data_IF_583555885269
#
_entry.id   IF_583555885269
#
_cell.length_a   1.000
_cell.length_b   1.000
_cell.length_c   1.000
_cell.angle_alpha   90.00
_cell.angle_beta   90.00
_cell.angle_gamma   90.00
#
_symmetry.space_group_name_H-M   'P 1'
#
loop_
_entity.id
_entity.type
_entity.pdbx_description
1 polymer ?
#
# COMPACT_ATOMS: atom_id res chain seq x y z
N UNK A 1 16.25 -5.35 15.31
CA UNK A 1 15.60 -6.53 14.11
C UNK A 1 15.15 -5.14 13.52
N UNK A 2 15.98 -5.83 12.26
CA UNK A 2 15.57 -4.45 11.34
C UNK A 2 14.46 -5.63 10.02
N UNK A 3 13.37 -4.80 9.43
CA UNK A 3 12.68 -5.07 8.12
C UNK A 3 12.52 -4.34 7.23
N UNK A 4 11.62 -4.40 5.74
CA UNK A 4 11.56 -3.37 4.83
C UNK A 4 10.17 -3.70 4.49
N UNK A 5 9.22 -2.63 5.14
CA UNK A 5 7.47 -3.02 4.67
C UNK A 5 7.50 -2.52 3.24
N UNK A 6 6.57 -3.04 2.84
CA UNK A 6 7.07 -3.01 0.86
C UNK A 6 5.36 -2.35 0.45
N UNK A 7 5.41 -1.26 0.01
CA UNK A 7 3.76 -1.26 -0.57
C UNK A 7 3.06 -1.77 -1.84
N UNK A 8 2.04 -1.96 -1.71
CA UNK A 8 1.18 -2.20 -2.54
C UNK A 8 0.41 -1.65 -3.57
N UNK A 9 0.09 -2.38 -5.00
CA UNK A 9 -1.13 -1.41 -5.91
C UNK A 9 -1.87 -2.40 -5.98
N UNK A 10 -3.19 -1.84 -6.54
CA UNK A 10 -4.86 -1.99 -6.77
C UNK A 10 -4.69 -2.83 -8.32
N UNK A 11 -4.61 -3.42 -8.57
CA UNK A 11 -4.60 -4.05 -10.30
C UNK A 11 -6.08 -4.20 -10.42
N UNK A 12 -7.08 -3.25 -11.00
CA UNK A 12 -8.58 -3.07 -11.12
C UNK A 12 -9.04 -2.85 -9.52
N UNK A 13 -10.26 -2.03 -9.35
CA UNK A 13 -10.87 -1.82 -8.26
C UNK A 13 -12.51 -1.54 -8.98
N UNK A 14 -13.09 -1.95 -7.98
CA UNK A 14 -14.81 -2.28 -8.88
C UNK A 14 -15.46 -1.45 -7.02
N UNK A 15 -16.47 -0.92 -7.39
CA UNK A 15 -16.81 -0.31 -6.15
C UNK A 15 -18.54 -1.33 -6.65
N UNK A 16 -18.74 -2.55 -6.02
CA UNK A 16 -19.87 -3.09 -6.21
C UNK A 16 -21.40 -3.37 -5.66
N UNK A 17 -21.58 -2.74 -4.66
CA UNK A 17 -22.56 -2.56 -3.45
C UNK A 17 -22.26 -1.56 -2.63
N UNK A 18 -23.28 -0.58 -2.19
CA UNK A 18 -23.42 0.19 -0.80
C UNK A 18 -24.05 -0.30 0.04
N UNK A 19 -23.54 -1.21 0.73
CA UNK A 19 -24.16 -1.48 2.31
C UNK A 19 -25.19 -0.91 2.92
N UNK A 20 -25.84 -1.36 3.96
CA UNK A 20 -26.67 -0.76 4.68
C UNK A 20 -25.91 0.20 6.11
N UNK A 21 -24.41 -0.01 6.26
CA UNK A 21 -23.62 0.07 7.48
C UNK A 21 -23.01 1.85 6.67
N UNK A 22 -23.33 2.02 5.48
CA UNK A 22 -22.81 3.08 4.90
C UNK A 22 -21.43 3.11 4.44
N UNK A 23 -20.88 1.96 4.28
CA UNK A 23 -19.47 1.16 3.38
C UNK A 23 -20.20 0.75 2.26
N UNK A 24 -19.01 0.33 1.66
CA UNK A 24 -19.19 0.25 0.31
C UNK A 24 -18.33 -1.42 0.41
N UNK A 25 -19.06 -2.45 -0.52
CA UNK A 25 -18.68 -3.86 -0.95
C UNK A 25 -17.66 -3.04 -2.33
N UNK A 26 -16.15 -3.91 -2.17
CA UNK A 26 -15.35 -3.61 -3.28
C UNK A 26 -15.02 -4.83 -4.09
N UNK A 27 -14.43 -5.21 -4.87
CA UNK A 27 -13.46 -5.87 -5.47
C UNK A 27 -12.04 -5.55 -5.93
N UNK A 28 -11.33 -5.75 -5.89
CA UNK A 28 -9.76 -5.55 -6.44
C UNK A 28 -8.97 -6.44 -6.16
N UNK A 29 -7.57 -6.59 -6.79
CA UNK A 29 -7.03 -6.97 -6.53
C UNK A 29 -5.62 -6.19 -5.74
N UNK A 30 -4.87 -6.82 -5.12
CA UNK A 30 -3.70 -6.39 -4.31
C UNK A 30 -2.59 -6.96 -4.99
N UNK A 31 -1.68 -6.02 -5.08
CA UNK A 31 -0.27 -6.44 -5.48
C UNK A 31 1.04 -6.04 -4.79
N UNK A 32 2.02 -7.07 -3.93
CA UNK A 32 3.17 -6.17 -3.43
C UNK A 32 3.88 -5.71 -4.56
N UNK A 33 4.51 -4.34 -4.44
CA UNK A 33 5.70 -4.25 -4.96
C UNK A 33 7.52 -3.72 -4.57
N UNK A 34 8.45 -3.34 -5.09
CA UNK A 34 9.50 -3.81 -3.70
C UNK A 34 9.82 -2.04 -4.00
N UNK A 35 8.65 -1.19 -3.36
CA UNK A 35 9.15 0.12 -2.64
C UNK A 35 8.90 -0.02 -1.56
N UNK A 36 9.93 0.37 -0.68
CA UNK A 36 10.12 -0.16 0.42
C UNK A 36 10.47 1.16 1.48
N UNK A 37 9.53 0.98 2.75
CA UNK A 37 10.13 1.66 3.92
C UNK A 37 11.33 0.71 5.03
N UNK A 38 11.99 1.41 6.22
CA UNK A 38 12.85 0.57 6.74
C UNK A 38 11.99 0.44 8.35
N UNK A 39 12.17 0.01 9.07
CA UNK A 39 11.69 -0.35 10.13
C UNK A 39 12.54 -1.59 11.35
N UNK A 40 12.89 -0.57 12.01
CA UNK A 40 14.04 -1.39 12.75
C UNK A 40 13.21 -1.39 14.62
N UNK A 41 13.56 -2.15 15.30
CA UNK A 41 12.92 -2.30 16.44
C UNK A 41 14.45 -2.57 17.49
N UNK A 42 14.66 -1.91 18.34
CA UNK A 42 15.58 -2.00 19.41
C UNK A 42 14.81 -2.45 20.63
N UNK A 43 15.24 -3.00 22.29
CA UNK A 43 15.13 -2.59 23.26
C UNK A 43 16.13 -1.55 23.93
N UNK A 44 15.55 -1.44 24.89
CA UNK A 44 16.01 -0.08 25.92
C UNK A 44 17.58 -0.25 26.15
N UNK A 45 17.82 -1.83 26.46
CA UNK A 45 19.22 -2.26 26.85
C UNK A 45 20.14 -2.26 25.56
N UNK A 46 19.51 -2.39 24.53
CA UNK A 46 20.23 -2.98 23.38
C UNK A 46 20.63 -1.31 22.77
N UNK A 47 20.25 0.07 22.53
CA UNK A 47 20.66 1.19 22.36
C UNK A 47 21.01 1.83 23.35
N UNK A 48 22.31 1.78 24.28
CA UNK A 48 22.88 2.56 25.60
C UNK A 48 22.56 4.14 25.55
N UNK A 49 23.21 4.55 23.89
CA UNK A 49 23.74 5.81 23.65
C UNK A 49 21.91 6.86 23.54
N UNK A 50 20.94 6.26 23.37
CA UNK A 50 19.39 6.83 23.32
C UNK A 50 19.40 7.04 25.06
N UNK A 51 19.36 8.32 25.45
CA UNK A 51 18.48 8.12 27.13
C UNK A 51 17.14 7.20 27.16
N UNK A 52 16.63 6.58 27.82
CA UNK A 52 15.27 5.77 27.81
C UNK A 52 14.14 7.02 28.91
N UNK A 53 13.57 7.18 28.27
CA UNK A 53 12.71 8.12 29.48
C UNK A 53 11.99 7.14 30.27
N UNK A 54 12.01 7.81 31.44
CA UNK A 54 11.61 6.79 32.41
C UNK A 54 9.84 6.76 32.93
N UNK A 55 9.08 7.34 31.78
CA UNK A 55 7.65 7.66 31.66
C UNK A 55 6.97 6.69 29.84
N UNK A 56 8.07 6.61 29.35
CA UNK A 56 7.30 5.99 28.03
C UNK A 56 8.38 4.58 27.77
N UNK A 57 7.27 3.44 27.67
CA UNK A 57 7.73 2.13 26.98
C UNK A 57 7.59 2.25 25.33
N UNK A 58 7.80 3.58 24.54
CA UNK A 58 7.81 3.40 22.88
C UNK A 58 8.12 4.67 22.92
N UNK A 59 9.81 4.41 22.15
CA UNK A 59 9.87 5.50 21.42
C UNK A 59 10.18 5.77 19.72
N UNK A 60 9.30 6.30 19.37
CA UNK A 60 9.56 6.74 17.32
C UNK A 60 10.50 7.37 16.94
N UNK A 61 11.39 7.14 16.50
CA UNK A 61 12.54 7.91 15.37
C UNK A 61 12.30 7.80 14.23
N UNK A 62 11.46 9.04 13.95
CA UNK A 62 10.99 8.44 11.56
C UNK A 62 12.12 9.76 11.79
N UNK A 63 12.44 9.44 10.26
CA UNK A 63 13.08 10.36 9.00
C UNK A 63 12.74 9.67 8.01
N UNK A 64 12.99 10.39 6.42
CA UNK A 64 12.50 10.28 5.36
C UNK A 64 11.24 11.18 5.07
N UNK A 65 10.61 10.89 4.21
CA UNK A 65 9.22 11.37 4.07
C UNK A 65 8.44 11.48 5.88
N UNK A 66 7.98 12.85 5.79
CA UNK A 66 7.29 13.26 6.99
C UNK A 66 5.97 12.80 7.55
N UNK A 67 5.72 12.11 8.17
CA UNK A 67 4.49 11.79 8.82
C UNK A 67 3.46 12.50 9.10
N UNK A 68 2.44 13.08 9.32
CA UNK A 68 1.51 13.98 9.94
C UNK A 68 1.15 13.39 11.42
N UNK A 69 0.56 13.69 12.00
CA UNK A 69 0.04 13.30 13.24
C UNK A 69 0.52 12.96 14.75
N UNK A 70 0.28 13.03 15.97
CA UNK A 70 0.76 12.40 16.66
C UNK A 70 1.36 11.11 16.73
N UNK A 71 2.21 11.00 17.39
CA UNK A 71 3.51 9.54 17.49
C UNK A 71 2.19 8.26 18.24
N UNK A 72 1.46 8.66 18.83
CA UNK A 72 0.43 7.63 19.41
C UNK A 72 -0.13 7.46 18.46
N UNK A 73 -0.84 8.00 17.73
CA UNK A 73 -1.61 7.65 15.92
C UNK A 73 -0.85 6.99 15.23
N UNK A 74 0.26 7.04 15.09
CA UNK A 74 1.01 5.93 14.03
C UNK A 74 1.26 5.11 14.21
N UNK A 75 0.53 3.98 13.00
CA UNK A 75 0.21 2.49 12.88
C UNK A 75 1.28 1.57 13.74
N UNK A 76 2.24 1.60 13.65
CA UNK A 76 3.77 0.82 14.18
C UNK A 76 3.51 0.97 15.70
N UNK A 77 3.09 2.15 16.18
CA UNK A 77 3.53 2.30 17.51
C UNK A 77 1.97 1.62 18.17
N UNK A 78 0.44 2.10 17.74
CA UNK A 78 -0.92 1.09 17.81
C UNK A 78 -0.16 -0.40 17.56
N UNK A 79 0.58 -0.91 16.52
CA UNK A 79 0.72 -2.50 16.48
C UNK A 79 1.51 -2.74 17.80
N UNK A 80 2.54 -2.34 18.45
CA UNK A 80 3.12 -2.50 19.65
C UNK A 80 2.03 -2.56 20.84
N UNK A 81 1.50 -1.72 21.17
CA UNK A 81 0.13 -1.18 21.62
C UNK A 81 -0.51 -2.38 22.01
N UNK A 82 -0.88 -2.91 20.62
CA UNK A 82 -2.02 -3.81 20.59
C UNK A 82 -1.07 -5.10 21.13
N UNK A 83 0.35 -5.48 20.87
CA UNK A 83 0.83 -6.92 20.97
C UNK A 83 0.77 -6.54 22.69
N UNK A 84 1.41 -5.43 23.02
CA UNK A 84 1.76 -4.90 24.54
C UNK A 84 0.60 -5.27 25.42
N UNK A 85 -0.57 -5.06 24.84
CA UNK A 85 -1.94 -5.41 25.92
C UNK A 85 -1.86 -7.33 25.89
N UNK A 86 -1.53 -7.92 25.20
CA UNK A 86 -1.59 -8.99 25.24
C UNK A 86 -0.46 -10.23 25.66
N UNK A 87 0.78 -9.34 25.62
CA UNK A 87 2.43 -10.36 25.91
C UNK A 87 3.12 -8.91 26.71
N UNK A 88 3.92 -9.61 27.28
CA UNK A 88 4.52 -9.08 28.36
C UNK A 88 6.01 -8.65 27.51
N UNK A 89 6.07 -7.58 26.18
CA UNK A 89 6.75 -6.51 25.83
C UNK A 89 7.77 -5.66 26.95
N UNK A 90 9.03 -5.56 26.80
CA UNK A 90 9.66 -4.73 27.27
C UNK A 90 9.50 -3.36 26.64
N UNK A 91 10.23 -2.27 26.87
CA UNK A 91 10.10 -1.03 26.72
C UNK A 91 11.32 -0.96 24.73
N UNK A 92 10.64 -0.30 24.02
CA UNK A 92 11.47 -0.47 22.76
C UNK A 92 11.28 1.16 22.45
N UNK A 93 13.09 0.89 21.22
CA UNK A 93 12.92 2.08 20.39
C UNK A 93 12.09 1.46 18.61
N UNK A 94 11.74 2.35 18.23
CA UNK A 94 11.05 1.97 16.90
C UNK A 94 11.89 3.50 15.85
N UNK A 95 12.87 2.65 14.98
CA UNK A 95 13.13 3.53 14.18
C UNK A 95 12.87 3.24 12.67
N UNK A 96 12.37 3.97 12.17
CA UNK A 96 11.62 4.23 10.81
C UNK A 96 12.12 5.25 10.37
N UNK A 97 12.21 4.67 8.25
CA UNK A 97 12.61 5.47 7.46
C UNK A 97 11.41 5.35 6.71
N UNK A 98 10.97 6.39 6.05
CA UNK A 98 9.72 6.52 5.43
C UNK A 98 9.93 7.02 4.06
N UNK A 99 9.94 5.91 2.93
CA UNK A 99 9.94 6.22 1.39
C UNK A 99 8.93 5.85 0.78
N UNK A 100 7.56 5.23 1.11
CA UNK A 100 6.69 5.26 0.63
C UNK A 100 5.83 6.29 1.20
N UNK A 101 5.16 6.98 0.08
CA UNK A 101 4.38 8.31 0.62
C UNK A 101 3.10 7.81 0.80
N UNK A 102 2.93 8.71 2.44
CA UNK A 102 1.33 8.42 2.52
C UNK A 102 0.36 9.08 2.02
N UNK A 103 -1.01 8.76 2.64
CA UNK A 103 -1.92 8.78 1.37
C UNK A 103 -2.15 8.59 0.09
N UNK A 104 -1.76 7.82 -0.35
CA UNK A 104 -1.30 8.00 -2.01
C UNK A 104 -1.84 6.63 -2.26
N UNK A 105 -2.50 5.79 -1.52
CA UNK A 105 -2.81 4.86 -2.13
C UNK A 105 -1.93 2.93 -2.14
N UNK A 106 -1.37 3.25 -1.38
CA UNK A 106 0.34 2.98 -1.60
C UNK A 106 0.09 1.67 -0.66
N UNK A 107 -0.89 2.03 0.86
CA UNK A 107 -0.95 0.70 1.40
C UNK A 107 0.10 1.03 2.59
N UNK A 108 1.37 2.37 2.44
CA UNK A 108 2.28 1.86 3.33
C UNK A 108 2.25 1.98 4.68
N UNK A 109 1.70 2.62 5.62
CA UNK A 109 1.15 2.51 6.85
C UNK A 109 0.50 1.56 7.68
N UNK A 110 -0.08 0.66 6.68
CA UNK A 110 -0.51 -0.25 7.03
C UNK A 110 0.41 -2.20 6.63
N UNK A 111 1.39 -1.43 5.80
CA UNK A 111 2.51 -1.99 5.62
C UNK A 111 3.75 -2.07 6.87
N UNK A 112 3.73 -0.98 7.47
CA UNK A 112 4.41 -0.51 8.47
C UNK A 112 3.90 -1.37 9.81
N UNK A 113 2.78 -1.16 10.00
CA UNK A 113 2.16 -1.72 10.82
C UNK A 113 1.91 -3.25 11.25
N UNK A 114 1.96 -4.17 10.26
CA UNK A 114 1.49 -5.24 9.69
C UNK A 114 3.00 -6.08 9.59
N UNK A 115 4.24 -5.45 9.41
CA UNK A 115 5.68 -5.66 9.52
C UNK A 115 6.01 -5.50 10.71
N UNK A 116 5.32 -4.12 11.74
CA UNK A 116 5.92 -4.30 13.14
C UNK A 116 5.22 -5.70 14.28
N UNK A 117 3.84 -5.40 13.92
CA UNK A 117 3.47 -7.16 14.60
C UNK A 117 4.39 -8.25 14.11
N UNK A 118 4.64 -8.45 12.82
CA UNK A 118 5.33 -9.34 12.37
C UNK A 118 6.79 -9.76 13.49
N UNK A 119 7.33 -8.41 13.23
CA UNK A 119 9.18 -8.20 13.38
C UNK A 119 9.04 -8.21 15.07
N UNK A 120 7.89 -7.76 15.85
CA UNK A 120 7.57 -8.06 17.23
C UNK A 120 7.57 -9.16 17.73
N UNK A 121 6.65 -10.74 16.95
CA UNK A 121 6.28 -12.05 17.19
C UNK A 121 7.97 -12.89 16.76
N UNK A 122 8.81 -12.14 15.83
CA UNK A 122 9.86 -12.76 15.94
C UNK A 122 10.71 -12.30 16.89
N UNK A 123 11.06 -11.54 16.96
CA UNK A 123 11.83 -11.00 17.93
C UNK A 123 11.95 -11.36 19.34
N UNK A 124 10.47 -11.15 19.42
CA UNK A 124 10.17 -11.75 21.30
C UNK A 124 9.47 -12.92 21.15
N UNK A 125 9.97 -14.30 19.90
CA UNK A 125 9.42 -15.42 19.83
C UNK A 125 8.23 -15.90 20.08
N UNK A 126 7.41 -14.67 19.87
CA UNK A 126 5.76 -14.39 20.52
C UNK A 126 4.78 -15.86 19.75
N UNK A 127 3.82 -16.77 20.60
CA UNK A 127 3.32 -17.64 19.65
C UNK A 127 2.21 -17.45 18.80
N UNK A 128 2.47 -16.79 17.94
CA UNK A 128 1.26 -16.65 17.32
C UNK A 128 1.41 -17.09 15.63
N UNK A 129 0.46 -17.31 15.12
CA UNK A 129 0.35 -17.65 13.70
C UNK A 129 0.42 -17.22 12.66
N UNK A 130 0.41 -16.98 11.11
CA UNK A 130 -0.27 -16.14 10.49
C UNK A 130 -1.81 -15.47 10.94
N UNK A 131 -2.49 -16.11 10.70
CA UNK A 131 -4.18 -16.52 11.01
C UNK A 131 -3.74 -15.67 12.02
N UNK A 132 -3.37 -15.70 13.44
CA UNK A 132 -3.58 -14.99 14.35
C UNK A 132 -3.14 -13.30 14.31
N UNK A 133 -2.15 -13.16 13.58
CA UNK A 133 -1.45 -12.06 13.14
C UNK A 133 -2.41 -11.21 11.93
N UNK A 134 -2.80 -11.92 11.07
CA UNK A 134 -4.40 -11.28 10.13
C UNK A 134 -5.20 -10.70 10.92
N UNK A 135 -6.07 -11.96 12.51
CA UNK A 135 -6.93 -11.23 12.80
C UNK A 135 -6.81 -9.65 13.89
N UNK A 136 -4.90 -9.46 14.05
CA UNK A 136 -4.86 -8.46 15.07
C UNK A 136 -4.49 -7.26 13.81
N UNK A 137 -3.81 -7.28 12.68
CA UNK A 137 -3.76 -6.69 12.00
C UNK A 137 -5.20 -6.10 11.29
N UNK A 138 -6.13 -6.89 11.13
CA UNK A 138 -7.49 -6.03 10.63
C UNK A 138 -7.58 -4.84 12.04
N UNK A 139 -7.13 -5.08 12.91
CA UNK A 139 -7.78 -4.16 13.84
C UNK A 139 -6.96 -2.95 13.55
N UNK A 140 -5.84 -2.64 13.24
CA UNK A 140 -5.26 -1.59 12.68
C UNK A 140 -6.00 -1.09 11.50
N UNK A 141 -6.21 -1.83 10.45
CA UNK A 141 -6.70 -1.22 9.40
C UNK A 141 -7.14 -1.70 8.32
N UNK A 142 -7.79 -1.83 7.64
CA UNK A 142 -8.21 -2.97 6.38
C UNK A 142 -7.27 -3.52 5.62
N UNK A 143 -6.56 -2.82 4.96
CA UNK A 143 -5.49 -3.40 3.82
C UNK A 143 -3.96 -4.53 4.81
N UNK A 144 -4.55 -4.05 6.53
CA UNK A 144 -3.13 -4.61 7.24
C UNK A 144 -3.11 -5.55 6.71
N UNK A 145 -4.16 -6.94 7.00
CA UNK A 145 -4.41 -8.29 6.68
C UNK A 145 -3.16 -8.46 5.94
N UNK A 146 -4.05 -7.94 4.64
CA UNK A 146 -3.18 -8.14 3.41
C UNK A 146 -0.86 -8.17 4.06
N UNK A 147 -0.78 -7.30 4.09
CA UNK A 147 0.67 -7.44 4.08
C UNK A 147 0.85 -8.46 5.57
N UNK A 148 0.37 -9.19 6.15
CA UNK A 148 0.72 -10.77 6.91
C UNK A 148 1.84 -11.67 5.96
N UNK A 149 0.92 -12.48 4.51
CA UNK A 149 0.68 -13.13 3.69
C UNK A 149 2.22 -12.50 2.70
N UNK A 150 1.34 -10.92 2.21
CA UNK A 150 2.04 -10.15 1.50
C UNK A 150 2.36 -10.65 0.06
N UNK A 151 1.15 -11.46 -0.26
CA UNK A 151 1.42 -12.52 -2.05
C UNK A 151 0.01 -11.60 -2.52
N UNK A 152 0.02 -11.80 -3.70
CA UNK A 152 -0.86 -11.57 -4.86
C UNK A 152 -2.32 -11.76 -4.13
N UNK A 153 -3.60 -11.06 -3.98
CA UNK A 153 -4.88 -11.51 -3.23
C UNK A 153 -5.97 -10.76 -3.98
N UNK A 154 -7.02 -11.71 -4.25
CA UNK A 154 -7.96 -10.61 -4.49
C UNK A 154 -8.71 -10.66 -3.35
N UNK A 155 -9.30 -9.22 -3.26
CA UNK A 155 -10.10 -8.58 -1.86
C UNK A 155 -11.39 -8.48 -2.39
N UNK A 156 -12.18 -8.74 -1.36
CA UNK A 156 -13.83 -8.27 -1.04
C UNK A 156 -14.08 -7.70 -0.03
N UNK A 157 -15.66 -7.59 0.12
CA UNK A 157 -16.11 -6.78 1.38
C UNK A 157 -15.47 -5.02 1.36
N UNK A 158 -14.81 -4.67 2.46
CA UNK A 158 -14.76 -3.38 2.26
C UNK A 158 -13.05 -3.23 1.92
N UNK A 159 -12.67 -4.29 1.12
CA UNK A 159 -11.40 -4.54 0.61
C UNK A 159 -10.19 -5.59 1.68
N UNK A 160 -10.85 -6.09 2.89
CA UNK A 160 -10.55 -7.08 4.09
C UNK A 160 -10.32 -8.46 3.69
N UNK A 161 -11.17 -8.51 2.98
CA UNK A 161 -11.58 -10.43 3.13
C UNK A 161 -10.64 -10.68 1.29
N UNK A 162 -9.59 -12.14 1.85
CA UNK A 162 -8.20 -11.94 1.27
C UNK A 162 -8.28 -13.26 0.50
N UNK A 163 -8.68 -13.57 -0.94
CA UNK A 163 -8.21 -14.71 -1.65
C UNK A 163 -6.89 -14.86 -2.43
N UNK A 164 -6.22 -15.89 -1.98
CA UNK A 164 -4.82 -15.69 -2.34
C UNK A 164 -5.07 -15.97 -3.90
N UNK A 165 -3.91 -15.00 -4.91
CA UNK A 165 -3.86 -15.60 -6.31
C UNK A 165 -2.38 -15.88 -6.84
N UNK A 166 -1.97 -17.55 -6.04
CA UNK A 166 -0.75 -17.79 -6.79
C UNK A 166 -0.40 -17.52 -7.85
N UNK A 167 -1.26 -17.69 -8.86
CA UNK A 167 -0.80 -17.65 -10.48
C UNK A 167 -0.57 -16.44 -10.66
N UNK A 168 -1.11 -15.40 -10.17
CA UNK A 168 -0.66 -14.19 -10.49
C UNK A 168 0.41 -13.39 -10.39
N UNK A 169 1.54 -13.67 -11.73
CA UNK A 169 2.72 -13.03 -11.69
C UNK A 169 3.01 -11.73 -12.70
N UNK A 170 3.96 -10.69 -11.89
CA UNK A 170 4.05 -9.83 -12.71
C UNK A 170 5.80 -10.03 -13.20
N UNK A 171 6.25 -10.95 -13.25
CA UNK A 171 7.82 -11.02 -12.98
C UNK A 171 8.34 -10.45 -14.18
N UNK A 172 9.48 -9.69 -14.28
CA UNK A 172 10.01 -9.75 -15.68
C UNK A 172 9.12 -8.11 -16.18
N UNK A 173 8.23 -7.65 -15.58
CA UNK A 173 7.52 -6.37 -16.07
C UNK A 173 8.30 -5.43 -14.52
N UNK A 174 8.71 -4.17 -15.53
CA UNK A 174 8.80 -2.95 -14.96
C UNK A 174 7.51 -1.73 -14.38
N UNK A 175 7.42 -1.48 -13.43
CA UNK A 175 6.91 -0.34 -13.27
C UNK A 175 7.21 1.22 -13.02
N UNK A 176 6.37 1.91 -13.55
CA UNK A 176 6.47 3.48 -12.87
C UNK A 176 5.31 3.52 -11.96
N UNK A 177 5.73 4.50 -11.14
CA UNK A 177 5.02 4.59 -10.06
C UNK A 177 4.87 7.00 -9.94
N UNK A 178 4.00 7.35 -9.84
CA UNK A 178 3.98 8.28 -10.16
C UNK A 178 2.98 9.12 -9.47
N UNK A 179 3.14 9.54 -8.32
CA UNK A 179 2.24 10.14 -6.80
C UNK A 179 2.49 11.98 -6.87
N UNK A 180 1.57 12.70 -7.80
CA UNK A 180 1.47 13.74 -7.80
C UNK A 180 1.33 14.30 -6.37
N UNK A 181 1.83 15.48 -5.90
CA UNK A 181 1.25 16.75 -4.66
C UNK A 181 0.28 17.10 -4.45
N UNK A 182 -0.76 15.93 -4.81
CA UNK A 182 -1.60 16.27 -4.62
C UNK A 182 -2.70 15.16 -3.36
N UNK A 183 -3.59 16.07 -2.63
CA UNK A 183 -3.78 14.51 -1.50
C UNK A 183 -5.68 14.74 -2.08
N UNK A 184 -5.71 12.92 -2.32
CA UNK A 184 -7.15 12.48 -2.69
C UNK A 184 -7.91 12.13 -1.04
N UNK A 185 -8.74 12.90 -1.14
CA UNK A 185 -9.76 12.09 0.45
C UNK A 185 -10.85 11.05 0.17
N UNK A 186 -10.48 10.14 1.10
CA UNK A 186 -11.50 9.14 0.62
C UNK A 186 -13.01 9.27 -0.14
N UNK A 187 -13.58 10.89 0.90
CA UNK A 187 -15.31 11.27 0.22
C UNK A 187 -14.94 11.54 -1.26
N UNK A 188 -13.91 12.24 -1.78
CA UNK A 188 -13.84 12.60 -2.72
C UNK A 188 -13.58 11.33 -3.97
N UNK A 189 -12.66 10.36 -3.86
CA UNK A 189 -12.90 9.25 -4.51
C UNK A 189 -14.51 8.33 -4.83
N UNK A 190 -15.16 8.57 -3.74
CA UNK A 190 -16.58 7.90 -3.37
C UNK A 190 -17.73 9.36 -4.36
N UNK A 191 -17.49 10.39 -4.49
CA UNK A 191 -18.27 11.34 -4.72
C UNK A 191 -18.91 11.22 -5.78
N UNK A 192 -18.98 10.78 -6.77
CA UNK A 192 -19.37 10.00 -8.43
C UNK A 192 -19.61 8.70 -8.25
N UNK A 193 -19.57 8.05 -7.42
CA UNK A 193 -19.25 6.37 -7.69
C UNK A 193 -20.89 5.87 -7.56
N UNK A 194 -20.85 5.00 -8.73
CA UNK A 194 -22.50 4.76 -9.02
C UNK A 194 -22.52 3.04 -9.15
N UNK A 195 -22.31 2.35 -7.30
CA UNK A 195 -21.51 0.91 -7.38
C UNK A 195 -22.52 0.23 -8.66
N UNK A 196 -21.52 -1.05 -8.86
CA UNK A 196 -22.33 -1.40 -10.16
C UNK A 196 -21.35 -2.95 -10.13
N UNK A 197 -22.03 -4.17 -10.71
CA UNK A 197 -21.63 -5.28 -10.46
C UNK A 197 -20.40 -5.38 -11.77
N UNK A 198 -19.45 -5.96 -12.10
CA UNK A 198 -18.68 -5.38 -13.10
C UNK A 198 -18.97 -6.65 -13.97
N UNK A 199 -19.22 -6.62 -15.54
CA UNK A 199 -19.20 -7.01 -16.70
C UNK A 199 -18.16 -8.68 -16.70
N UNK A 200 -17.20 -8.00 -16.31
CA UNK A 200 -15.97 -9.47 -16.37
C UNK A 200 -15.47 -9.38 -15.16
N UNK A 201 -15.49 -10.55 -14.25
CA UNK A 201 -14.49 -10.57 -12.93
C UNK A 201 -12.97 -9.95 -12.74
N UNK A 202 -12.70 -9.04 -12.24
CA UNK A 202 -10.99 -9.09 -12.38
C UNK A 202 -10.07 -9.93 -11.90
N UNK A 203 -11.01 -11.30 -11.42
CA UNK A 203 -10.19 -12.25 -11.30
C UNK A 203 -10.04 -13.26 -12.72
N UNK A 204 -10.99 -13.02 -13.65
CA UNK A 204 -10.68 -13.63 -14.62
C UNK A 204 -10.07 -12.77 -16.04
N UNK A 205 -10.20 -11.45 -15.68
CA UNK A 205 -9.21 -10.60 -16.13
C UNK A 205 -7.73 -11.09 -15.87
N UNK A 206 -7.35 -11.10 -15.19
CA UNK A 206 -6.28 -11.21 -14.67
C UNK A 206 -5.23 -12.39 -14.68
N UNK A 207 -5.93 -13.25 -15.33
CA UNK A 207 -5.29 -14.66 -15.89
C UNK A 207 -5.29 -14.18 -17.35
N UNK A 208 -5.78 -13.25 -18.10
CA UNK A 208 -5.14 -12.40 -19.85
C UNK A 208 -3.60 -12.10 -19.60
N UNK A 209 -3.37 -12.32 -20.51
CA UNK A 209 -1.71 -11.15 -20.82
C UNK A 209 -2.17 -9.73 -20.57
N UNK A 210 -0.99 -9.53 -19.82
CA UNK A 210 -1.07 -7.97 -19.57
C UNK A 210 -1.78 -6.78 -20.15
N UNK A 211 -0.93 -6.91 -21.92
CA UNK A 211 -1.61 -6.21 -22.87
C UNK A 211 -3.23 -5.82 -23.59
N UNK A 212 -3.96 -7.28 -22.61
CA UNK A 212 -5.50 -7.33 -23.03
C UNK A 212 -6.03 -6.66 -21.51
N UNK A 213 -5.43 -6.31 -20.71
CA UNK A 213 -6.26 -5.97 -19.34
C UNK A 213 -7.20 -4.95 -19.37
N UNK A 214 -6.79 -3.84 -19.97
CA UNK A 214 -7.62 -2.56 -20.44
C UNK A 214 -8.25 -2.76 -21.40
N UNK A 215 -8.66 -3.77 -22.44
CA UNK A 215 -9.80 -3.92 -23.38
C UNK A 215 -10.53 -4.68 -22.69
N UNK A 216 -9.95 -5.83 -21.87
CA UNK A 216 -10.69 -6.73 -21.05
C UNK A 216 -11.82 -5.73 -19.79
N UNK A 217 -11.51 -4.25 -19.05
CA UNK A 217 -12.29 -3.49 -18.29
C UNK A 217 -11.51 -4.25 -17.35
N UNK A 218 -9.85 -4.37 -16.78
CA UNK A 218 -9.10 -4.25 -15.63
C UNK A 218 -9.28 -2.63 -15.01
N UNK A 219 -10.15 -1.66 -14.41
CA UNK A 219 -10.30 -0.17 -13.99
C UNK A 219 -10.23 -0.01 -13.20
N UNK A 220 -9.94 1.12 -12.81
CA UNK A 220 -10.49 1.31 -11.53
C UNK A 220 -11.45 2.48 -11.03
N UNK A 221 -12.79 2.06 -10.50
CA UNK A 221 -13.66 2.91 -10.68
C UNK A 221 -13.73 4.18 -9.85
N UNK A 222 -12.60 4.50 -9.10
CA UNK A 222 -12.16 5.56 -8.58
C UNK A 222 -11.51 6.86 -9.40
N UNK A 223 -11.15 6.32 -10.33
CA UNK A 223 -10.82 7.00 -11.50
C UNK A 223 -11.81 8.61 -12.34
N UNK A 224 -13.13 7.92 -12.48
CA UNK A 224 -13.95 8.48 -12.86
C UNK A 224 -14.12 9.93 -11.96
N UNK A 225 -14.17 9.79 -10.70
CA UNK A 225 -14.72 10.54 -9.73
C UNK A 225 -12.92 11.62 -9.41
N UNK A 226 -11.96 10.91 -9.48
CA UNK A 226 -10.94 11.30 -9.01
C UNK A 226 -10.40 12.40 -10.26
N UNK A 227 -10.56 11.92 -11.32
CA UNK A 227 -9.85 12.54 -12.33
C UNK A 227 -11.09 13.62 -12.76
N UNK A 228 -12.22 13.60 -12.74
CA UNK A 228 -13.00 14.43 -13.26
C UNK A 228 -12.59 15.81 -11.71
N UNK A 229 -12.36 15.93 -10.38
CA UNK A 229 -12.44 16.79 -9.63
C UNK A 229 -10.52 17.09 -9.71
N UNK A 230 -9.58 16.05 -10.29
CA UNK A 230 -8.25 16.46 -10.12
C UNK A 230 -7.57 15.89 -11.75
N UNK A 231 -7.95 17.18 -12.38
CA UNK A 231 -7.65 16.45 -14.16
C UNK A 231 -6.11 16.30 -13.95
N UNK A 232 -5.23 17.08 -13.57
CA UNK A 232 -3.84 16.51 -13.15
C UNK A 232 -3.39 15.35 -12.90
N UNK A 233 -4.73 14.31 -12.20
CA UNK A 233 -4.15 13.48 -12.11
C UNK A 233 -4.31 12.30 -13.28
N UNK A 234 -5.67 12.56 -13.96
CA UNK A 234 -5.49 11.69 -14.94
C UNK A 234 -4.53 11.94 -16.10
N UNK A 235 -4.35 13.32 -16.20
CA UNK A 235 -3.10 13.30 -17.54
C UNK A 235 -2.01 12.93 -17.35
N UNK A 236 -1.14 12.49 -15.85
CA UNK A 236 -0.59 11.50 -15.36
C UNK A 236 -0.55 9.90 -16.12
N UNK A 237 -1.99 9.69 -16.18
CA UNK A 237 -2.29 8.36 -16.53
C UNK A 237 -2.15 8.08 -17.87
N UNK A 238 -2.91 9.07 -18.59
CA UNK A 238 -2.39 9.57 -20.05
C UNK A 238 -0.84 9.48 -20.82
N UNK A 239 0.18 10.40 -19.89
CA UNK A 239 0.95 10.74 -20.41
C UNK A 239 2.22 9.09 -19.97
N UNK A 240 1.91 8.05 -19.26
CA UNK A 240 2.18 7.02 -19.17
C UNK A 240 1.85 5.86 -20.15
N UNK A 241 0.77 5.90 -20.38
CA UNK A 241 0.74 5.66 -21.66
C UNK A 241 1.40 5.82 -23.28
N UNK A 242 1.23 7.81 -23.32
CA UNK A 242 2.42 8.19 -24.23
C UNK A 242 3.76 7.57 -24.26
N UNK A 243 4.36 7.00 -22.71
CA UNK A 243 5.58 6.58 -22.82
C UNK A 243 5.39 5.06 -23.02
N UNK A 244 4.83 4.32 -23.37
CA UNK A 244 4.36 3.03 -23.86
C UNK A 244 4.19 2.25 -22.91
N UNK A 245 3.48 2.61 -21.77
CA UNK A 245 2.77 1.78 -20.41
C UNK A 245 1.49 0.98 -21.57
N UNK A 246 1.92 0.00 -21.08
CA UNK A 246 1.04 -1.60 -21.72
C UNK A 246 -0.21 -1.29 -20.64
N UNK A 247 -0.16 -1.18 -19.28
CA UNK A 247 -1.44 -1.03 -18.53
C UNK A 247 -0.61 0.33 -17.70
N UNK A 248 -2.14 1.41 -17.83
CA UNK A 248 -1.83 2.30 -16.34
C UNK A 248 -2.85 2.37 -15.83
N UNK A 249 -2.85 2.63 -14.27
CA UNK A 249 -4.28 2.75 -13.84
C UNK A 249 -3.85 3.75 -11.91
N UNK A 250 -4.62 4.28 -11.43
CA UNK A 250 -4.54 4.71 -10.43
C UNK A 250 -4.59 3.57 -9.43
N UNK A 251 -3.52 3.37 -7.89
CA UNK A 251 -3.90 2.37 -6.78
C UNK A 251 -4.55 3.16 -5.51
N UNK A 252 -5.76 2.26 -5.08
CA UNK A 252 -7.09 2.32 -4.66
C UNK A 252 -7.31 3.87 -4.57
N UNK A 253 -8.02 4.58 -4.02
CA UNK A 253 -8.56 5.62 -4.13
C UNK A 253 -7.35 7.29 -4.41
N UNK A 254 -6.02 6.78 -4.86
CA UNK A 254 -5.04 7.85 -5.46
C UNK A 254 -4.49 8.37 -4.04
N UNK A 255 -3.65 9.26 -4.30
CA UNK A 255 -3.44 9.83 -6.09
C UNK A 255 -2.58 9.39 -6.74
N UNK A 256 -1.81 8.11 -6.43
CA UNK A 256 -0.85 7.52 -7.13
C UNK A 256 -1.42 6.95 -8.65
N UNK A 257 -0.79 6.88 -9.38
CA UNK A 257 -0.48 5.95 -10.63
C UNK A 257 0.61 5.33 -11.23
N UNK A 258 0.39 3.83 -11.51
CA UNK A 258 1.07 3.60 -12.39
C UNK A 258 1.17 2.78 -13.62
N UNK A 259 1.98 2.78 -13.96
CA UNK A 259 2.32 2.04 -15.38
C UNK A 259 3.13 0.66 -15.20
N UNK A 260 2.62 -0.37 -16.18
CA UNK A 260 3.58 -1.30 -16.25
C UNK A 260 3.72 -1.56 -17.84
N UNK A 261 5.26 -1.78 -17.96
CA UNK A 261 5.80 -1.16 -19.21
C UNK A 261 6.85 -2.80 -18.87
N UNK A 262 6.82 -3.24 -20.68
CA UNK A 262 7.18 -4.90 -21.06
C UNK A 262 9.02 -4.68 -21.32
N UNK A 263 9.22 -3.53 -21.33
CA UNK A 263 10.66 -3.38 -21.90
C UNK A 263 10.93 -1.99 -21.38
N UNK A 264 12.12 -1.30 -20.51
CA UNK A 264 12.16 -0.12 -19.79
C UNK A 264 13.58 0.04 -20.08
N UNK A 265 13.31 1.45 -20.60
CA UNK A 265 15.10 1.76 -21.31
C UNK A 265 15.80 2.48 -20.11
N UNK A 266 16.59 2.63 -19.77
CA UNK A 266 16.75 3.59 -18.53
C UNK A 266 16.66 4.75 -18.92
N UNK A 267 15.40 5.32 -18.51
CA UNK A 267 15.27 7.41 -18.40
C UNK A 267 15.70 7.65 -17.21
N UNK A 268 16.48 8.42 -17.46
CA UNK A 268 17.21 9.40 -16.45
C UNK A 268 16.44 9.65 -15.64
N UNK A 269 16.81 10.06 -14.65
CA UNK A 269 15.79 10.73 -13.22
C UNK A 269 15.63 12.27 -14.32
N UNK A 270 16.41 12.88 -14.25
CA UNK A 270 16.01 14.07 -14.43
C UNK A 270 14.90 14.08 -15.46
N UNK A 271 15.03 13.35 -16.98
CA UNK A 271 13.93 13.08 -17.64
C UNK A 271 12.41 12.63 -17.25
N UNK A 272 12.30 12.28 -16.06
CA UNK A 272 11.54 11.70 -15.38
C UNK A 272 10.88 12.78 -14.59
N UNK A 273 11.52 13.94 -13.81
CA UNK A 273 11.23 15.10 -13.43
C UNK A 273 11.29 16.54 -13.88
N UNK A 274 11.25 16.30 -15.37
CA UNK A 274 10.34 16.94 -16.21
C UNK A 274 9.46 16.44 -16.89
N UNK A 275 9.37 15.51 -16.95
CA UNK A 275 7.91 14.44 -17.38
C UNK A 275 6.45 14.45 -16.29
N UNK A 276 7.37 14.91 -14.67
CA UNK A 276 6.31 14.57 -14.15
C UNK A 276 6.94 15.66 -12.80
N UNK A 277 6.97 17.01 -13.08
CA UNK A 277 7.27 17.69 -12.10
C UNK A 277 6.84 17.66 -10.77
N UNK A 278 6.90 18.24 -9.50
CA UNK A 278 6.38 18.38 -8.53
C UNK A 278 5.52 16.60 -8.15
N UNK A 279 6.01 15.81 -8.89
CA UNK A 279 5.72 14.27 -8.24
C UNK A 279 6.95 13.82 -7.48
N UNK A 280 6.21 12.95 -6.57
CA UNK A 280 7.42 11.76 -6.36
C UNK A 280 7.19 10.38 -7.37
N UNK A 281 8.41 10.24 -8.00
CA UNK A 281 8.40 9.16 -8.89
C UNK A 281 9.56 8.10 -8.61
N UNK A 282 8.66 6.56 -8.74
CA UNK A 282 9.48 5.89 -8.53
C UNK A 282 9.56 4.78 -9.51
N UNK A 283 10.47 3.68 -9.90
CA UNK A 283 10.37 2.88 -10.41
C UNK A 283 11.38 1.32 -10.21
N UNK A 284 11.02 0.16 -10.79
CA UNK A 284 11.64 -1.32 -10.67
C UNK A 284 11.11 -1.92 -11.25
N UNK A 285 12.20 -3.18 -11.66
CA UNK A 285 12.12 -4.12 -12.20
C UNK A 285 10.73 -5.22 -10.98
N UNK A 286 9.59 -5.96 -11.30
CA UNK A 286 9.05 -6.71 -10.84
C UNK A 286 9.85 -7.88 -10.79
N UNK A 287 10.13 -8.65 -9.21
CA UNK A 287 10.70 -9.56 -9.39
C UNK A 287 9.45 -11.01 -8.94
N UNK A 288 8.32 -10.51 -8.51
CA UNK A 288 7.57 -11.10 -7.49
C UNK A 288 6.28 -11.96 -8.24
#
# INVERSE_FOLDING_TARGET
MITFPNAKINLGLNVVERRPDGYHNLETIFYPIPLEDILEVTTFDEDPTVESPTDTDVMLHSSGIAIAGEVEDNLVVKAYRLLKAEYPLPPIHIHMFKHIPSGAGLGGGSADATFMLRLLRDKFSLPLTDDELEERAARLGADCAFFVRNKPAFATGIGNIFTPMPQLSLRGWYILLVKPDIFVSTRDAFSLIRPHKPVRPLTEIATLPVEEWRDAGMNNDFEESVFAKYPAIGEIKDRLYDMGAVYASMSGSGSSLFGLFKEWDEIDADKLNVLFPNCYVWHSELGI
#
